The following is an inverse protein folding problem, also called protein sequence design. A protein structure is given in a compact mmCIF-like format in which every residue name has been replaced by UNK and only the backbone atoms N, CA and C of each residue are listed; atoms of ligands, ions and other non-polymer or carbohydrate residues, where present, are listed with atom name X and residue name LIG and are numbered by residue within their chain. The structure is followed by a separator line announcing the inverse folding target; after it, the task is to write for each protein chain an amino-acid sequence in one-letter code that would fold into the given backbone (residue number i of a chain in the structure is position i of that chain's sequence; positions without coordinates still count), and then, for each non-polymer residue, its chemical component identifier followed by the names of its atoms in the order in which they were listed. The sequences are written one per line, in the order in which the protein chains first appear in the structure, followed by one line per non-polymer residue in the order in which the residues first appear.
data_IF_994997043603
#
_entry.id   IF_994997043603
#
_cell.length_a   1.000
_cell.length_b   1.000
_cell.length_c   1.000
_cell.angle_alpha   90.00
_cell.angle_beta   90.00
_cell.angle_gamma   90.00
#
_symmetry.space_group_name_H-M   'P 1'
#
loop_
_entity.id
_entity.type
_entity.pdbx_description
1 polymer ?
#
# COMPACT_ATOMS: atom_id res chain seq x y z
N UNK A 1 38.03 1.91 0.40
CA UNK A 1 37.35 1.04 -0.53
C UNK A 1 35.95 1.63 0.10
N UNK A 2 35.15 2.31 -1.00
CA UNK A 2 33.97 2.75 -1.12
C UNK A 2 32.59 1.15 -1.29
N UNK A 3 32.07 0.67 -0.72
CA UNK A 3 31.13 -0.04 -0.63
C UNK A 3 29.46 0.33 -1.58
N UNK A 4 29.94 -0.03 -2.92
CA UNK A 4 29.10 -0.02 -4.03
C UNK A 4 27.29 -0.36 -3.08
N UNK A 5 26.74 0.06 -2.90
CA UNK A 5 25.61 -0.13 -2.39
C UNK A 5 24.12 -0.61 -3.57
N UNK A 6 24.35 -1.75 -4.17
CA UNK A 6 23.47 -2.11 -4.97
C UNK A 6 21.72 -2.17 -4.22
N UNK A 7 20.93 -1.45 -4.83
CA UNK A 7 19.48 -1.76 -4.41
C UNK A 7 19.12 -2.71 -4.93
N UNK A 8 18.69 -3.86 -4.24
CA UNK A 8 17.95 -5.27 -4.53
C UNK A 8 16.83 -5.24 -3.98
N UNK A 9 15.94 -4.46 -3.63
CA UNK A 9 14.78 -4.40 -3.25
C UNK A 9 13.71 -4.68 -4.52
N UNK A 10 13.40 -5.90 -4.58
CA UNK A 10 12.26 -6.08 -5.80
C UNK A 10 11.37 -5.47 -5.55
N UNK A 11 10.12 -4.84 -6.75
CA UNK A 11 8.64 -4.14 -6.38
C UNK A 11 7.99 -5.46 -6.06
N UNK A 12 7.35 -5.25 -5.15
CA UNK A 12 5.98 -5.38 -5.08
C UNK A 12 4.85 -5.91 -6.55
N UNK A 13 4.46 -6.98 -6.40
CA UNK A 13 3.27 -7.34 -7.13
C UNK A 13 2.42 -6.50 -7.03
N UNK A 14 0.87 -6.21 -7.82
CA UNK A 14 -0.19 -5.28 -7.37
C UNK A 14 -0.71 -6.19 -6.28
N UNK A 15 -0.90 -7.45 -6.49
CA UNK A 15 -1.55 -8.44 -5.41
C UNK A 15 -0.69 -8.54 -4.24
N UNK A 16 0.86 -8.59 -4.03
CA UNK A 16 1.39 -8.33 -2.89
C UNK A 16 0.74 -6.85 -2.46
N UNK A 17 1.01 -6.28 -3.04
CA UNK A 17 -0.03 -4.56 -2.32
C UNK A 17 -1.10 -4.72 -1.59
N UNK A 18 -2.09 -5.24 -2.63
CA UNK A 18 -3.29 -5.40 -2.24
C UNK A 18 -3.00 -6.20 -0.77
N UNK A 19 -2.32 -7.29 -0.37
CA UNK A 19 -2.19 -8.22 0.87
C UNK A 19 -1.37 -7.61 1.79
N UNK A 20 -0.65 -6.10 1.53
CA UNK A 20 0.37 -5.67 2.04
C UNK A 20 -0.91 -4.77 2.53
N UNK A 21 -1.65 -4.03 2.19
CA UNK A 21 -2.50 -2.97 2.41
C UNK A 21 -3.73 -3.69 3.80
N UNK A 22 -4.10 -4.92 2.95
CA UNK A 22 -5.08 -6.00 3.93
C UNK A 22 -4.48 -5.90 5.49
N UNK A 23 -2.92 -6.72 5.66
CA UNK A 23 -2.07 -6.81 6.56
C UNK A 23 -2.16 -5.63 7.50
N UNK A 24 -2.10 -4.49 6.98
CA UNK A 24 -1.81 -3.25 7.64
C UNK A 24 -3.40 -2.56 8.19
N UNK A 25 -4.32 -3.56 8.25
CA UNK A 25 -5.71 -2.76 8.78
C UNK A 25 -6.96 -2.17 7.67
N UNK A 26 -6.17 -1.70 6.39
CA UNK A 26 -7.14 -1.79 5.49
C UNK A 26 -8.51 -2.42 4.85
N UNK A 27 -9.49 -2.47 5.06
CA UNK A 27 -10.68 -2.83 4.28
C UNK A 27 -10.79 -2.59 3.12
N UNK A 28 -10.28 -4.25 2.05
CA UNK A 28 -10.81 -3.95 0.69
C UNK A 28 -11.90 -4.88 0.26
N UNK A 29 -12.94 -4.50 -0.01
CA UNK A 29 -13.99 -5.46 -0.45
C UNK A 29 -13.87 -6.14 -1.30
N UNK A 30 -13.64 -5.17 -2.54
CA UNK A 30 -13.20 -5.60 -3.71
C UNK A 30 -11.84 -5.64 -4.15
N UNK A 31 -11.35 -7.05 -4.20
CA UNK A 31 -10.02 -6.69 -4.04
C UNK A 31 -9.51 -6.62 -5.91
N UNK A 32 -10.81 -7.29 -7.28
CA UNK A 32 -10.80 -7.04 -8.67
C UNK A 32 -10.37 -5.28 -8.85
N UNK A 33 -11.09 -4.72 -8.25
CA UNK A 33 -11.35 -3.59 -8.31
C UNK A 33 -10.07 -2.35 -7.78
N UNK A 34 -9.54 -3.17 -6.51
CA UNK A 34 -8.66 -2.49 -5.97
C UNK A 34 -7.54 -2.82 -6.83
N UNK A 35 -7.00 -3.75 -7.85
CA UNK A 35 -6.03 -4.30 -8.28
C UNK A 35 -6.20 -3.30 -9.94
N UNK A 36 -7.34 -3.56 -10.39
CA UNK A 36 -7.43 -2.36 -11.51
C UNK A 36 -6.87 -1.04 -11.37
N UNK A 37 -7.35 -0.61 -10.43
CA UNK A 37 -7.05 1.17 -9.75
C UNK A 37 -5.32 1.45 -9.72
N UNK A 38 -4.83 0.17 -8.50
CA UNK A 38 -3.58 0.08 -8.50
C UNK A 38 -2.54 0.21 -10.03
N UNK A 39 -3.42 -1.23 -10.98
CA UNK A 39 -2.70 -1.20 -12.23
C UNK A 39 -2.55 0.67 -12.99
N UNK A 40 -3.72 1.50 -12.45
CA UNK A 40 -3.65 2.54 -13.46
C UNK A 40 -2.93 3.69 -12.77
N UNK A 41 -3.28 3.78 -11.30
CA UNK A 41 -3.19 4.41 -10.30
C UNK A 41 -1.75 4.58 -9.90
N UNK A 42 -0.80 3.14 -9.71
CA UNK A 42 0.31 2.78 -8.91
C UNK A 42 -0.16 3.44 -7.27
N UNK A 43 0.43 2.16 -6.83
CA UNK A 43 0.80 2.17 -5.45
C UNK A 43 1.42 2.88 -4.53
N UNK A 44 2.39 3.80 -5.68
CA UNK A 44 3.12 4.68 -4.88
C UNK A 44 2.53 6.53 -4.76
N UNK A 45 1.55 6.44 -5.67
CA UNK A 45 0.99 7.64 -5.78
C UNK A 45 -0.29 7.37 -4.47
N UNK A 46 -0.71 6.24 -4.59
CA UNK A 46 -1.89 5.88 -3.77
C UNK A 46 -1.25 6.15 -2.42
N UNK A 47 -0.51 5.71 -1.97
CA UNK A 47 0.24 5.48 -1.10
C UNK A 47 -0.01 6.83 0.11
N UNK A 48 0.05 8.51 -0.79
CA UNK A 48 0.21 9.80 0.01
C UNK A 48 -1.74 9.72 0.33
N UNK A 49 -2.17 9.29 -0.28
CA UNK A 49 -4.18 9.49 -0.08
C UNK A 49 -4.25 8.44 1.18
N UNK A 50 -3.88 7.49 1.29
CA UNK A 50 -3.73 6.57 2.66
C UNK A 50 -3.26 7.03 4.04
N UNK A 51 -2.21 8.46 4.12
CA UNK A 51 -1.85 9.26 4.73
C UNK A 51 -2.50 9.29 6.34
N UNK A 52 -4.10 10.05 5.84
CA UNK A 52 -4.16 10.64 6.83
C UNK A 52 -5.59 9.59 7.53
N UNK A 53 -4.99 8.06 7.16
CA UNK A 53 -6.38 7.46 7.43
C UNK A 53 -5.01 6.31 8.33
N UNK A 54 -3.33 6.57 8.33
CA UNK A 54 -2.46 5.44 9.28
C UNK A 54 -2.99 6.24 10.91
N UNK A 55 -3.45 5.03 11.29
CA UNK A 55 -3.10 5.46 13.19
C UNK A 55 -1.93 5.66 13.28
N UNK A 56 -1.00 4.70 13.37
CA UNK A 56 0.66 4.56 13.00
C UNK A 56 1.35 4.95 11.51
N UNK A 57 1.84 5.81 11.70
CA UNK A 57 2.77 6.13 10.54
C UNK A 57 4.20 5.71 10.18
N UNK A 58 4.45 5.30 10.98
CA UNK A 58 6.38 4.46 11.35
C UNK A 58 5.41 2.94 10.79
N UNK A 59 4.44 2.40 11.30
CA UNK A 59 3.94 1.07 10.82
C UNK A 59 3.19 1.10 9.80
N UNK A 60 2.67 2.02 9.18
CA UNK A 60 1.76 2.22 8.30
C UNK A 60 0.34 1.60 8.70
N UNK A 61 0.39 1.11 9.74
CA UNK A 61 -0.96 0.55 9.70
C UNK A 61 -2.14 2.04 10.32
N UNK A 62 -3.29 1.18 9.74
CA UNK A 62 -4.71 1.89 9.32
C UNK A 62 -5.86 1.97 10.14
N UNK A 63 -6.33 3.43 11.12
CA UNK A 63 -6.98 3.14 11.82
C UNK A 63 -8.36 2.46 11.31
N UNK A 64 -9.15 1.90 12.67
CA UNK A 64 -10.46 0.52 12.69
C UNK A 64 -11.32 0.77 11.64
N UNK A 65 -11.94 0.19 10.79
CA UNK A 65 -12.87 0.62 9.64
C UNK A 65 -12.60 1.67 8.65
N UNK A 66 -10.96 1.47 8.37
CA UNK A 66 -10.26 2.42 7.18
C UNK A 66 -10.60 1.72 5.82
N UNK A 67 -11.57 2.23 4.74
CA UNK A 67 -11.81 1.63 3.83
C UNK A 67 -10.38 2.26 2.87
N UNK A 68 -10.40 1.28 1.84
CA UNK A 68 -9.79 1.35 0.12
C UNK A 68 -10.37 2.50 -0.28
N UNK A 69 -11.64 2.82 -0.35
CA UNK A 69 -12.99 4.07 -1.10
C UNK A 69 -12.54 4.81 -0.16
N UNK A 70 -12.52 5.05 0.86
CA UNK A 70 -12.28 6.70 1.48
C UNK A 70 -10.64 7.21 1.06
N UNK A 71 -10.11 6.88 0.45
CA UNK A 71 -8.70 7.32 0.34
C UNK A 71 -9.14 8.41 -0.88
#
# INVERSE_FOLDING_TARGET
MSTLRLYTKQALSISEQIELLKSRGLNIADSSKAEKFLGEVSYFRFVQYLRPMEEDKTTHQFKPNSRFEDA
#
